data_IF_358414927254
#
_entry.id   IF_358414927254
#
_cell.length_a   1.000
_cell.length_b   1.000
_cell.length_c   1.000
_cell.angle_alpha   90.00
_cell.angle_beta   90.00
_cell.angle_gamma   90.00
#
_symmetry.space_group_name_H-M   'P 1'
#
loop_
_entity.id
_entity.type
_entity.pdbx_description
1 polymer ?
#
# COMPACT_ATOMS: atom_id res chain seq x y z
N UNK A 1 -23.34 10.34 -37.38
CA UNK A 1 -23.66 9.41 -37.27
C UNK A 1 -23.08 8.90 -35.64
N UNK A 2 -23.48 9.61 -34.62
CA UNK A 2 -22.73 9.29 -33.83
C UNK A 2 -23.39 8.73 -32.05
N UNK A 3 -22.31 7.65 -31.82
CA UNK A 3 -22.12 7.27 -31.04
C UNK A 3 -20.95 6.22 -30.90
N UNK A 4 -20.12 6.41 -31.58
CA UNK A 4 -18.91 5.44 -31.52
C UNK A 4 -18.41 5.83 -30.06
N UNK A 5 -18.91 5.80 -28.84
CA UNK A 5 -18.31 5.85 -27.70
C UNK A 5 -17.06 4.89 -28.05
N UNK A 6 -15.93 5.24 -28.91
CA UNK A 6 -14.43 4.44 -28.40
C UNK A 6 -13.96 4.69 -26.85
N UNK A 7 -14.32 3.37 -26.24
CA UNK A 7 -13.99 3.00 -24.93
C UNK A 7 -12.27 3.34 -25.22
N UNK A 8 -12.12 4.48 -24.47
CA UNK A 8 -10.54 4.82 -24.19
C UNK A 8 -10.28 3.95 -22.89
N UNK A 9 -8.70 3.73 -22.70
CA UNK A 9 -8.49 2.68 -22.01
C UNK A 9 -7.53 3.88 -21.03
N UNK A 10 -7.22 4.12 -19.96
CA UNK A 10 -6.57 5.08 -19.33
C UNK A 10 -5.37 3.91 -18.93
N UNK A 11 -4.35 4.40 -18.82
CA UNK A 11 -2.79 3.80 -18.65
C UNK A 11 -2.72 4.17 -16.78
N UNK A 12 -2.73 2.92 -16.33
CA UNK A 12 -2.33 3.08 -15.12
C UNK A 12 -0.94 3.27 -14.37
N UNK A 13 0.08 3.26 -15.33
CA UNK A 13 1.62 4.09 -15.41
C UNK A 13 1.64 5.39 -15.46
N UNK A 14 0.97 6.02 -16.53
CA UNK A 14 1.08 7.98 -17.02
C UNK A 14 -0.34 8.34 -16.84
N UNK A 15 -1.30 7.58 -16.85
CA UNK A 15 -3.12 8.51 -16.90
C UNK A 15 -3.07 8.58 -18.40
N UNK A 16 -2.16 8.22 -19.20
CA UNK A 16 -3.05 9.00 -20.95
C UNK A 16 -4.14 8.47 -20.77
N UNK A 17 -4.61 8.43 -21.86
CA UNK A 17 -6.41 7.57 -22.35
C UNK A 17 -5.30 7.26 -23.96
N UNK A 18 -5.79 5.91 -23.78
CA UNK A 18 -5.25 5.16 -25.35
C UNK A 18 -6.68 4.38 -25.77
N UNK A 19 -6.78 4.18 -26.77
CA UNK A 19 -7.23 3.83 -27.69
C UNK A 19 -7.40 1.81 -27.32
N UNK A 20 -8.39 1.44 -27.80
CA UNK A 20 -8.81 -0.09 -26.82
C UNK A 20 -7.82 -1.02 -27.94
N UNK A 21 -8.04 -0.97 -28.91
CA UNK A 21 -7.06 -1.61 -29.61
C UNK A 21 -5.84 -0.55 -30.08
N UNK A 22 -5.53 -0.66 -29.89
CA UNK A 22 -3.91 -0.14 -30.93
C UNK A 22 -3.38 -0.95 -32.15
N UNK A 23 -2.88 -0.96 -33.11
CA UNK A 23 -2.33 -1.40 -34.16
C UNK A 23 -1.01 -1.76 -33.87
N UNK A 24 -0.46 -1.46 -32.27
CA UNK A 24 0.75 -2.30 -31.63
C UNK A 24 0.33 -2.88 -30.92
N UNK A 25 -0.43 -3.05 -30.86
CA UNK A 25 -1.06 -4.56 -29.64
C UNK A 25 -1.59 -4.11 -28.32
N UNK A 26 -1.86 -4.65 -27.43
CA UNK A 26 -2.27 -4.28 -26.34
C UNK A 26 -0.99 -3.42 -25.50
N UNK A 27 -0.72 -2.18 -25.72
CA UNK A 27 0.18 -1.31 -24.70
C UNK A 27 -0.11 0.00 -25.22
N UNK A 28 0.39 0.71 -24.11
CA UNK A 28 0.20 1.60 -24.07
C UNK A 28 0.90 2.69 -25.23
N UNK A 29 0.61 3.55 -26.23
CA UNK A 29 0.85 4.33 -27.07
C UNK A 29 2.01 5.43 -26.61
N UNK A 30 1.92 5.77 -24.99
CA UNK A 30 3.02 6.78 -24.85
C UNK A 30 4.19 5.90 -23.93
N UNK A 31 3.74 5.48 -23.35
CA UNK A 31 5.25 4.80 -21.82
C UNK A 31 5.03 3.22 -22.15
N UNK A 32 4.62 2.72 -23.29
CA UNK A 32 4.91 1.23 -23.33
C UNK A 32 4.19 0.45 -22.41
N UNK A 33 3.90 0.81 -21.31
CA UNK A 33 3.13 -0.16 -20.37
C UNK A 33 1.98 -1.04 -21.41
N UNK A 34 2.49 -2.20 -20.86
CA UNK A 34 1.51 -3.85 -20.77
C UNK A 34 0.19 -3.58 -20.60
N UNK A 35 -0.96 -3.55 -21.14
CA UNK A 35 -2.33 -4.07 -20.39
C UNK A 35 -2.25 -5.36 -20.73
N UNK A 36 -2.44 -5.70 -19.33
CA UNK A 36 -3.15 -7.56 -18.91
C UNK A 36 -4.61 -7.77 -18.55
N UNK A 37 -5.04 -8.48 -19.44
CA UNK A 37 -6.34 -8.64 -19.40
C UNK A 37 -6.82 -9.73 -18.48
N UNK A 38 -7.93 -9.61 -18.08
CA UNK A 38 -8.41 -10.65 -17.71
C UNK A 38 -8.65 -11.67 -18.09
N UNK A 39 -8.77 -13.07 -18.38
CA UNK A 39 -9.30 -14.27 -18.59
C UNK A 39 -10.60 -14.38 -18.53
N UNK A 40 -11.07 -13.87 -17.06
CA UNK A 40 -12.70 -14.20 -17.01
C UNK A 40 -13.47 -13.15 -17.29
N UNK A 41 -13.42 -12.19 -17.38
CA UNK A 41 -14.12 -10.89 -17.56
C UNK A 41 -13.92 -9.91 -18.42
N UNK A 42 -12.57 -10.17 -19.11
CA UNK A 42 -12.19 -9.86 -20.40
C UNK A 42 -12.17 -7.97 -19.64
N UNK A 43 -11.58 -7.83 -18.86
CA UNK A 43 -10.99 -6.11 -18.23
C UNK A 43 -10.04 -5.95 -18.48
N UNK A 44 -8.80 -4.86 -18.22
CA UNK A 44 -7.91 -4.71 -18.09
C UNK A 44 -7.63 -4.68 -16.60
N UNK A 45 -6.74 -5.98 -16.39
CA UNK A 45 -6.24 -5.57 -14.96
C UNK A 45 -4.84 -4.32 -14.60
N UNK A 46 -5.16 -3.77 -13.49
CA UNK A 46 -4.27 -2.90 -13.15
C UNK A 46 -2.75 -3.11 -12.51
N UNK A 47 -2.23 -4.08 -13.34
CA UNK A 47 -1.00 -5.00 -12.99
C UNK A 47 -0.14 -3.27 -13.63
N UNK A 48 0.81 -3.57 -12.03
CA UNK A 48 1.82 -2.93 -12.49
C UNK A 48 3.61 -3.52 -11.62
N UNK A 49 4.30 -3.41 -12.11
CA UNK A 49 5.50 -4.24 -11.53
C UNK A 49 5.89 -3.34 -10.73
N UNK A 50 6.21 -3.39 -9.09
CA UNK A 50 6.84 -2.35 -8.62
C UNK A 50 8.25 -3.19 -8.36
N UNK A 51 9.43 -2.01 -9.23
CA UNK A 51 10.77 -2.22 -9.27
C UNK A 51 11.38 -1.55 -7.53
N UNK A 52 11.82 -2.23 -6.33
CA UNK A 52 12.37 -1.96 -5.38
C UNK A 52 13.27 -1.03 -5.74
N UNK A 53 13.50 -0.01 -5.62
CA UNK A 53 14.88 0.73 -6.14
C UNK A 53 15.58 0.78 -4.75
N UNK A 54 16.81 0.62 -4.91
CA UNK A 54 17.88 1.12 -3.47
C UNK A 54 17.99 -0.66 -2.27
N UNK A 55 17.46 -1.04 -2.96
CA UNK A 55 17.12 -2.58 -2.21
C UNK A 55 17.37 -4.06 -2.39
N UNK A 56 18.62 -4.33 -2.28
CA UNK A 56 19.00 -6.09 -3.20
C UNK A 56 17.83 -6.74 -2.18
N UNK A 57 17.47 -7.65 -2.98
CA UNK A 57 16.66 -9.39 -2.58
C UNK A 57 17.86 -9.45 -0.52
N UNK A 58 18.80 -9.71 -0.78
CA UNK A 58 19.84 -10.27 0.16
C UNK A 58 19.44 -8.52 1.45
N UNK A 59 19.40 -7.77 0.82
CA UNK A 59 19.17 -6.77 2.37
C UNK A 59 18.13 -6.25 2.42
N UNK A 60 16.81 -6.32 1.54
CA UNK A 60 15.56 -6.95 1.72
C UNK A 60 15.42 -8.10 3.17
N UNK A 61 16.04 -8.95 2.58
CA UNK A 61 16.01 -10.37 3.57
C UNK A 61 16.27 -10.03 5.02
N UNK A 62 17.44 -9.24 5.40
CA UNK A 62 18.09 -8.53 6.26
C UNK A 62 17.11 -7.94 6.91
N UNK A 63 16.29 -6.67 6.00
CA UNK A 63 15.58 -6.07 6.56
C UNK A 63 14.51 -5.92 7.39
N UNK A 64 13.61 -7.27 6.69
CA UNK A 64 12.97 -8.10 7.47
C UNK A 64 13.12 -9.15 8.18
N UNK A 65 14.21 -9.41 8.68
CA UNK A 65 15.03 -10.19 9.29
C UNK A 65 14.78 -9.59 11.24
N UNK A 66 15.12 -8.01 10.67
CA UNK A 66 16.16 -7.02 11.48
C UNK A 66 14.60 -6.49 12.19
N UNK A 67 13.25 -6.47 11.86
CA UNK A 67 12.07 -5.85 12.02
C UNK A 67 12.19 -6.75 13.29
N UNK A 68 11.94 -5.58 14.72
CA UNK A 68 11.81 -6.30 16.37
C UNK A 68 10.43 -7.37 15.90
N UNK A 69 10.57 -8.54 16.58
CA UNK A 69 9.64 -9.09 17.40
C UNK A 69 8.98 -8.03 18.39
N UNK A 70 8.21 -8.14 17.80
CA UNK A 70 7.83 -6.67 19.46
C UNK A 70 7.82 -7.24 21.02
N UNK A 71 9.28 -7.08 21.43
CA UNK A 71 9.59 -7.72 22.57
C UNK A 71 9.99 -5.78 23.28
N UNK A 72 8.77 -4.82 22.93
CA UNK A 72 8.79 -3.41 23.42
C UNK A 72 8.87 -3.91 25.02
N UNK A 73 10.68 -3.32 25.47
CA UNK A 73 10.60 -2.89 26.87
C UNK A 73 9.73 -2.18 27.61
N UNK A 74 8.73 -0.94 26.99
CA UNK A 74 7.73 -0.20 27.39
C UNK A 74 6.23 -1.20 27.37
N UNK A 75 6.39 -1.26 28.75
CA UNK A 75 5.06 -2.18 28.76
C UNK A 75 3.79 -1.97 28.82
N UNK A 76 3.64 -0.66 27.62
CA UNK A 76 2.25 -0.33 27.86
C UNK A 76 1.83 -0.08 26.24
N UNK A 77 2.48 -0.19 25.30
CA UNK A 77 1.92 -0.76 23.51
C UNK A 77 3.02 -1.55 23.17
N UNK A 78 1.36 -2.67 23.16
CA UNK A 78 1.98 -4.01 22.44
C UNK A 78 0.72 -4.59 21.16
N UNK A 79 1.44 -5.40 20.38
CA UNK A 79 0.57 -5.43 19.42
C UNK A 79 0.31 -7.27 19.71
N UNK A 80 -1.63 -6.67 19.60
CA UNK A 80 -2.48 -8.06 20.10
C UNK A 80 -2.47 -9.24 18.77
N UNK A 81 -1.87 -10.43 18.47
CA UNK A 81 -2.27 -11.31 17.24
C UNK A 81 -3.41 -11.93 17.98
N UNK A 82 -4.61 -12.13 17.62
CA UNK A 82 -5.70 -12.94 18.18
C UNK A 82 -5.97 -13.98 16.90
N UNK A 83 -4.91 -14.14 15.57
CA UNK A 83 -5.02 -15.18 14.58
C UNK A 83 -5.82 -14.83 13.06
N UNK A 84 -6.69 -13.99 13.92
CA UNK A 84 -7.12 -12.84 12.76
C UNK A 84 -7.46 -11.37 12.22
N UNK A 85 -6.46 -10.81 12.98
CA UNK A 85 -6.03 -9.45 12.74
C UNK A 85 -4.77 -9.38 13.73
N UNK A 86 -4.07 -8.28 13.01
CA UNK A 86 -2.80 -7.51 14.25
C UNK A 86 -3.62 -6.46 14.46
N UNK A 87 -3.41 -6.41 15.38
CA UNK A 87 -4.20 -4.84 16.19
C UNK A 87 -3.21 -4.54 17.26
N UNK A 88 -3.25 -3.52 17.11
CA UNK A 88 -2.36 -2.08 18.12
C UNK A 88 -2.77 -2.05 19.39
N UNK A 89 -2.50 -2.12 20.19
CA UNK A 89 -2.88 -2.01 22.08
C UNK A 89 -1.95 -1.19 22.05
N UNK A 90 -2.48 0.07 22.89
CA UNK A 90 -1.93 1.13 23.64
C UNK A 90 -3.01 0.87 25.00
N UNK A 91 -1.98 0.41 26.10
CA UNK A 91 -2.74 0.68 26.97
C UNK A 91 -2.50 1.57 27.79
N UNK A 92 -3.73 2.08 28.56
CA UNK A 92 -3.68 3.56 29.31
C UNK A 92 -3.00 2.77 30.62
N UNK A 93 -2.20 3.52 30.89
CA UNK A 93 -1.75 2.84 32.56
C UNK A 93 -2.70 3.80 33.68
N UNK A 94 -4.13 3.59 33.94
CA UNK A 94 -4.72 3.79 35.28
C UNK A 94 -4.52 3.79 36.46
N UNK A 95 -2.92 3.78 36.29
CA UNK A 95 -2.44 4.43 38.36
C UNK A 95 -2.53 5.10 38.98
N UNK A 96 -3.51 5.58 39.26
CA UNK A 96 -3.48 6.84 39.85
C UNK A 96 -2.60 7.24 41.08
N UNK A 97 -2.60 8.79 40.94
CA UNK A 97 -1.80 9.10 42.52
C UNK A 97 -0.70 9.59 42.19
N UNK A 98 -0.04 10.96 41.43
CA UNK A 98 1.47 11.52 41.58
C UNK A 98 1.52 12.51 40.56
N UNK A 99 0.70 13.82 40.91
CA UNK A 99 0.97 14.72 40.50
C UNK A 99 2.21 15.72 40.18
N UNK A 100 2.79 15.52 38.98
CA UNK A 100 3.80 16.58 38.81
C UNK A 100 3.12 17.35 37.68
N UNK A 101 2.94 18.80 37.94
CA UNK A 101 2.01 19.87 38.04
C UNK A 101 2.41 20.21 36.01
N UNK A 102 3.28 19.11 35.18
CA UNK A 102 3.93 19.91 33.96
C UNK A 102 3.89 19.41 32.57
N UNK A 103 2.30 18.63 32.52
CA UNK A 103 1.26 18.08 31.70
C UNK A 103 0.66 19.51 31.34
N UNK A 104 0.53 19.52 29.81
CA UNK A 104 0.52 20.44 29.46
C UNK A 104 -1.28 20.80 28.94
N UNK A 105 -1.45 19.26 28.89
CA UNK A 105 -3.00 19.27 28.60
C UNK A 105 -4.22 19.40 30.03
N UNK A 106 -3.41 19.46 31.07
CA UNK A 106 -4.16 19.76 32.33
C UNK A 106 -4.20 21.02 32.28
N UNK A 107 -3.54 21.90 31.75
CA UNK A 107 -3.64 23.30 32.02
C UNK A 107 -4.70 24.19 31.17
N UNK A 108 -5.84 23.88 30.89
CA UNK A 108 -7.03 24.71 30.50
C UNK A 108 -7.29 26.03 31.33
#
# INVERSE_FOLDING_TARGET
TPFSDKEDVICVRCGSGNPLLSENGSQCVVCGHQFVYSFLSFEILPLVEFQLEGVTDAEAKKLMAMMPTTTSQDANVGFVDDGEAQTLAIGDDDAGMGGDGNDLFTKQ
#
